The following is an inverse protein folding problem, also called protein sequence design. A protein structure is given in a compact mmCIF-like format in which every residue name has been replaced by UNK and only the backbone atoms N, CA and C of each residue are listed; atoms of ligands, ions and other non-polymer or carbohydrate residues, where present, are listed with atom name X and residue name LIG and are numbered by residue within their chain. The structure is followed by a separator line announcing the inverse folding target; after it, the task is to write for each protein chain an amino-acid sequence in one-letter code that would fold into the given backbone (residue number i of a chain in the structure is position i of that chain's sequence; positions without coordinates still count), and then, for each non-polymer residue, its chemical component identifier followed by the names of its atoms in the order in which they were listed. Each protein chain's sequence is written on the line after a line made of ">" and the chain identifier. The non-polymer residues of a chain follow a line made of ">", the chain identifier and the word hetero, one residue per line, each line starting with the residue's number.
data_IF_035596855527
#
_entry.id   IF_035596855527
#
_cell.length_a   1.000
_cell.length_b   1.000
_cell.length_c   1.000
_cell.angle_alpha   90.00
_cell.angle_beta   90.00
_cell.angle_gamma   90.00
#
_symmetry.space_group_name_H-M   'P 1'
#
loop_
_entity.id
_entity.type
_entity.pdbx_description
1 polymer ?
#
# COMPACT_ATOMS: atom_id res chain seq x y z
N UNK A 1 -18.75 -2.03 33.60
CA UNK A 1 -18.78 -1.10 32.89
C UNK A 1 -18.64 -2.38 31.32
N UNK A 2 -20.08 -2.40 30.97
CA UNK A 2 -20.56 -2.87 29.49
C UNK A 2 -19.61 -2.78 28.48
N UNK A 3 -18.22 -4.19 28.15
CA UNK A 3 -17.34 -3.73 27.60
C UNK A 3 -17.86 -4.72 25.91
N UNK A 4 -19.20 -5.18 25.61
CA UNK A 4 -19.66 -5.83 24.75
C UNK A 4 -19.62 -4.55 23.57
N UNK A 5 -19.89 -3.79 23.63
CA UNK A 5 -20.08 -2.41 21.75
C UNK A 5 -18.77 -2.32 21.28
N UNK A 6 -17.99 -1.93 22.86
CA UNK A 6 -16.82 -1.91 22.83
C UNK A 6 -15.98 -3.03 21.89
N UNK A 7 -15.92 -3.91 22.43
CA UNK A 7 -15.36 -5.02 22.05
C UNK A 7 -15.74 -5.29 20.26
N UNK A 8 -17.55 -4.85 20.03
CA UNK A 8 -17.77 -5.48 18.28
C UNK A 8 -17.71 -4.56 18.20
N UNK A 9 -17.55 -2.98 17.95
CA UNK A 9 -16.86 -2.01 17.66
C UNK A 9 -15.29 -2.14 16.71
N UNK A 10 -14.45 -2.46 18.16
CA UNK A 10 -13.00 -2.53 17.56
C UNK A 10 -12.86 -3.93 16.43
N UNK A 11 -13.82 -5.24 16.66
CA UNK A 11 -14.02 -6.03 15.66
C UNK A 11 -14.24 -5.89 14.57
N UNK A 12 -15.38 -4.58 14.32
CA UNK A 12 -16.16 -4.53 12.78
C UNK A 12 -14.82 -3.39 12.43
N UNK A 13 -14.17 -2.46 13.15
CA UNK A 13 -12.98 -1.41 12.52
C UNK A 13 -12.04 -2.65 11.82
N UNK A 14 -11.63 -3.29 12.72
CA UNK A 14 -10.41 -4.46 12.41
C UNK A 14 -10.55 -5.26 11.38
N UNK A 15 -11.72 -5.88 10.91
CA UNK A 15 -12.38 -6.62 9.63
C UNK A 15 -12.21 -5.43 8.31
N UNK A 16 -12.92 -4.17 8.76
CA UNK A 16 -12.84 -3.10 8.02
C UNK A 16 -11.40 -2.71 7.42
N UNK A 17 -10.56 -2.39 8.38
CA UNK A 17 -8.91 -2.46 8.19
C UNK A 17 -8.34 -2.97 7.26
N UNK A 18 -8.55 -4.56 7.74
CA UNK A 18 -7.90 -5.80 7.02
C UNK A 18 -8.53 -6.08 5.59
N UNK A 19 -9.75 -5.81 5.41
CA UNK A 19 -10.37 -5.87 3.86
C UNK A 19 -9.69 -4.20 3.43
N UNK A 20 -9.82 -3.56 3.86
CA UNK A 20 -9.05 -1.82 3.03
C UNK A 20 -7.69 -2.11 2.78
N UNK A 21 -7.28 -2.82 3.76
CA UNK A 21 -5.64 -3.18 3.65
C UNK A 21 -5.00 -4.46 2.17
N UNK A 22 -6.56 -5.45 1.83
CA UNK A 22 -6.17 -6.24 1.37
C UNK A 22 -6.49 -5.43 -0.71
N UNK A 23 -7.27 -4.54 -0.51
CA UNK A 23 -7.79 -4.00 -1.70
C UNK A 23 -6.42 -3.07 -2.01
N UNK A 24 -5.71 -2.22 -1.42
CA UNK A 24 -4.84 -1.33 -1.12
C UNK A 24 -3.53 -2.23 -1.61
N UNK A 25 -3.47 -3.58 -0.86
CA UNK A 25 -2.03 -4.29 -1.45
C UNK A 25 -2.21 -5.27 -3.09
N UNK A 26 -4.10 -5.17 -3.36
CA UNK A 26 -3.99 -5.48 -4.54
C UNK A 26 -3.94 -4.49 -5.94
N UNK A 27 -4.03 -2.67 -5.39
CA UNK A 27 -3.52 -2.11 -6.18
C UNK A 27 -2.42 -1.73 -6.41
N UNK A 28 -1.97 -2.01 -4.93
CA UNK A 28 0.02 -1.72 -5.36
C UNK A 28 0.32 -3.03 -6.07
N UNK A 29 -0.12 -4.26 -6.48
CA UNK A 29 0.35 -5.31 -7.48
C UNK A 29 0.25 -5.04 -8.64
N UNK A 30 -1.41 -4.37 -8.97
CA UNK A 30 -1.69 -4.31 -10.31
C UNK A 30 -0.95 -2.85 -10.92
N UNK A 31 -0.91 -1.98 -9.92
CA UNK A 31 -0.04 -0.99 -10.34
C UNK A 31 1.40 -1.05 -10.43
N UNK A 32 2.09 -1.79 -9.85
CA UNK A 32 3.30 -1.98 -9.99
C UNK A 32 3.43 -2.96 -11.06
N UNK A 33 2.78 -3.74 -11.56
CA UNK A 33 2.54 -4.51 -12.65
C UNK A 33 2.35 -4.35 -13.71
N UNK A 34 1.59 -3.00 -13.93
CA UNK A 34 1.42 -1.88 -15.27
C UNK A 34 2.60 -1.00 -15.27
N UNK A 35 3.60 -0.61 -13.73
CA UNK A 35 4.52 0.56 -14.17
C UNK A 35 5.59 -0.29 -14.33
N UNK A 36 5.82 -1.79 -14.18
CA UNK A 36 6.64 -2.26 -14.68
C UNK A 36 7.34 -2.70 -15.96
N UNK A 37 6.86 -2.39 -17.17
CA UNK A 37 6.76 -2.30 -18.45
C UNK A 37 7.65 -0.90 -18.87
N UNK A 38 6.94 0.13 -18.02
CA UNK A 38 7.30 1.57 -18.43
C UNK A 38 8.57 1.61 -17.43
N UNK A 39 8.52 1.35 -16.15
CA UNK A 39 10.11 1.37 -16.27
C UNK A 39 11.22 1.09 -16.50
N UNK A 40 10.66 -0.37 -17.53
CA UNK A 40 11.54 -1.23 -17.77
C UNK A 40 12.07 -0.23 -19.14
N UNK A 41 11.59 0.28 -19.60
CA UNK A 41 11.29 0.91 -20.73
C UNK A 41 12.55 2.64 -20.76
N UNK A 42 11.59 3.30 -19.55
CA UNK A 42 12.85 3.73 -19.00
C UNK A 42 14.22 3.84 -18.62
N UNK A 43 14.23 2.47 -18.00
CA UNK A 43 15.85 1.89 -17.78
C UNK A 43 16.71 1.44 -18.90
N UNK A 44 15.96 1.39 -20.25
CA UNK A 44 16.65 1.11 -21.67
C UNK A 44 17.37 2.19 -22.43
N UNK A 45 16.21 3.16 -22.44
CA UNK A 45 16.12 4.94 -22.82
C UNK A 45 17.43 5.25 -22.00
N UNK A 46 17.68 5.32 -20.24
CA UNK A 46 18.49 5.49 -19.65
C UNK A 46 20.17 5.53 -19.91
N UNK A 47 19.81 4.11 -20.97
CA UNK A 47 21.22 3.82 -21.54
C UNK A 47 21.54 4.14 -22.77
N UNK A 48 20.77 5.24 -23.13
CA UNK A 48 20.76 5.93 -24.75
C UNK A 48 20.86 7.37 -24.98
N UNK A 49 22.09 8.05 -24.41
CA UNK A 49 21.75 9.22 -24.32
C UNK A 49 21.13 9.91 -26.15
N UNK A 50 21.63 9.76 -26.69
CA UNK A 50 21.18 9.78 -28.42
C UNK A 50 19.13 10.01 -28.12
N UNK A 51 19.04 8.67 -27.85
CA UNK A 51 17.16 8.84 -28.06
C UNK A 51 16.75 9.71 -26.27
N UNK A 52 17.42 9.94 -25.49
CA UNK A 52 16.99 10.26 -24.33
C UNK A 52 17.14 12.31 -25.25
N UNK A 53 17.81 12.82 -25.77
CA UNK A 53 18.00 13.74 -26.34
C UNK A 53 16.94 14.13 -27.75
N UNK A 54 16.77 13.11 -28.37
CA UNK A 54 15.43 12.79 -29.24
C UNK A 54 14.09 13.00 -28.81
N UNK A 55 13.50 12.92 -27.57
CA UNK A 55 12.67 12.74 -26.91
C UNK A 55 12.43 14.26 -26.05
N UNK A 56 13.84 14.91 -26.01
CA UNK A 56 13.85 16.12 -25.07
C UNK A 56 13.68 15.98 -23.80
N UNK A 57 14.00 14.82 -23.40
CA UNK A 57 14.41 14.58 -21.77
C UNK A 57 15.58 14.69 -21.68
N UNK A 58 15.67 15.35 -20.29
CA UNK A 58 17.01 15.16 -19.59
C UNK A 58 17.42 14.32 -18.71
N UNK A 59 18.88 13.63 -18.86
CA UNK A 59 18.75 12.75 -17.74
C UNK A 59 18.11 13.07 -16.00
N UNK A 60 18.11 14.66 -15.77
CA UNK A 60 17.67 14.87 -14.56
C UNK A 60 16.20 14.51 -14.65
N UNK A 61 15.31 14.79 -15.52
CA UNK A 61 13.81 14.60 -15.87
C UNK A 61 13.47 13.14 -15.45
N UNK A 62 14.26 12.05 -16.39
CA UNK A 62 14.18 11.03 -15.80
C UNK A 62 14.17 9.80 -14.85
N UNK A 63 15.70 10.59 -14.10
CA UNK A 63 15.78 9.92 -12.87
C UNK A 63 14.90 10.67 -11.78
N UNK A 64 14.20 11.87 -12.13
CA UNK A 64 12.90 12.59 -11.17
C UNK A 64 11.51 11.64 -11.58
N UNK A 65 11.33 11.24 -12.58
CA UNK A 65 10.55 10.67 -12.81
C UNK A 65 10.41 9.10 -11.82
N UNK A 66 11.39 8.45 -12.00
CA UNK A 66 11.92 7.12 -11.67
C UNK A 66 11.60 7.21 -10.18
N UNK A 67 11.95 8.26 -9.54
CA UNK A 67 12.09 8.72 -8.06
C UNK A 67 10.48 9.04 -7.60
N UNK A 68 10.21 9.82 -8.55
CA UNK A 68 8.55 9.93 -7.89
C UNK A 68 7.52 8.53 -7.82
N UNK A 69 8.18 7.86 -9.05
CA UNK A 69 6.50 6.43 -9.43
C UNK A 69 7.45 5.60 -8.03
N UNK A 70 8.76 5.24 -7.87
CA UNK A 70 9.34 4.68 -6.57
C UNK A 70 8.67 5.25 -5.27
N UNK A 71 8.30 6.83 -4.90
CA UNK A 71 8.66 7.26 -3.70
C UNK A 71 6.70 6.93 -3.68
N UNK A 72 6.06 7.10 -4.84
CA UNK A 72 4.70 6.40 -4.72
C UNK A 72 4.23 5.23 -4.67
N UNK A 73 5.10 4.36 -5.38
CA UNK A 73 4.66 2.77 -5.00
C UNK A 73 4.82 2.60 -3.65
N UNK A 74 6.16 3.31 -2.66
CA UNK A 74 6.62 3.39 -1.57
C UNK A 74 5.58 3.61 -0.75
N UNK A 75 4.96 4.35 -1.11
CA UNK A 75 3.73 5.05 -0.04
C UNK A 75 2.53 4.46 0.49
N UNK A 76 2.62 3.47 -1.48
CA UNK A 76 0.57 2.91 -1.10
C UNK A 76 1.43 1.68 -0.13
N UNK A 77 2.45 1.04 -0.42
CA UNK A 77 3.14 -0.04 0.00
C UNK A 77 3.02 -0.02 1.96
N UNK A 78 3.02 1.77 2.29
CA UNK A 78 3.36 1.74 3.41
C UNK A 78 2.13 2.30 4.60
N UNK A 79 1.15 2.81 3.33
CA UNK A 79 -0.69 3.10 4.07
C UNK A 79 -1.10 1.31 4.16
N UNK A 80 -0.69 0.41 3.25
CA UNK A 80 -1.08 -0.87 3.66
C UNK A 80 -0.87 -1.47 4.68
N UNK A 81 0.50 -1.42 4.82
CA UNK A 81 1.45 -2.11 6.48
C UNK A 81 0.49 -1.75 7.46
N UNK A 82 0.22 -0.11 7.70
CA UNK A 82 0.01 0.61 8.27
C UNK A 82 -1.68 0.19 8.96
N UNK A 83 -2.72 -0.33 7.68
CA UNK A 83 -3.59 -0.73 7.87
C UNK A 83 -3.88 -2.22 7.98
N UNK A 84 -3.38 -2.33 7.71
CA UNK A 84 -3.01 -4.30 8.09
C UNK A 84 -2.52 -4.53 9.51
N UNK A 85 -1.46 -3.55 10.16
CA UNK A 85 -1.06 -3.87 11.55
C UNK A 85 -2.30 -3.37 12.39
N UNK A 86 -2.64 -2.04 11.97
CA UNK A 86 -4.13 -1.32 12.89
C UNK A 86 -4.76 -2.34 12.76
N UNK A 87 -5.60 -2.88 12.04
CA UNK A 87 -6.69 -4.08 11.33
C UNK A 87 -6.56 -5.06 12.15
N UNK A 88 -5.61 -5.72 12.45
CA UNK A 88 -4.99 -7.08 13.22
C UNK A 88 -4.62 -6.41 14.81
N UNK A 89 -4.35 -5.26 14.84
CA UNK A 89 -4.34 -5.19 16.26
C UNK A 89 -5.74 -4.52 16.89
N UNK A 90 -6.62 -4.31 15.93
CA UNK A 90 -8.00 -3.69 16.67
C UNK A 90 -8.69 -5.28 16.34
N UNK A 91 -8.81 -6.55 15.81
CA UNK A 91 -9.36 -7.73 15.89
C UNK A 91 -8.80 -8.72 17.21
N UNK A 92 -7.60 -8.39 17.45
CA UNK A 92 -6.95 -9.05 18.72
C UNK A 92 -7.41 -8.29 19.46
N UNK A 93 -7.94 -7.30 19.99
CA UNK A 93 -8.39 -6.34 21.01
C UNK A 93 -9.78 -6.51 21.01
N UNK A 94 -10.40 -6.61 19.94
CA UNK A 94 -11.81 -6.88 19.70
C UNK A 94 -11.96 -8.30 20.27
N UNK A 95 -11.25 -9.43 19.80
CA UNK A 95 -11.56 -10.89 20.53
C UNK A 95 -11.00 -10.97 21.43
N UNK A 96 -10.23 -10.38 22.32
CA UNK A 96 -9.89 -10.34 23.51
C UNK A 96 -10.40 -9.98 24.29
N UNK A 97 -11.47 -8.94 24.26
CA UNK A 97 -12.57 -8.16 25.38
C UNK A 97 -13.66 -8.59 25.30
N UNK A 98 -13.96 -9.30 24.20
CA UNK A 98 -15.48 -9.72 23.48
C UNK A 98 -15.60 -10.69 25.19
N UNK A 99 -16.89 -10.50 25.50
CA UNK A 99 -17.42 -11.05 26.82
C UNK A 99 -17.44 -12.70 26.23
N UNK A 100 -16.73 -13.24 26.71
CA UNK A 100 -17.00 -14.84 26.92
C UNK A 100 -18.30 -15.38 27.99
N UNK A 101 -19.36 -15.97 27.19
CA UNK A 101 -20.17 -16.35 27.90
C UNK A 101 -19.40 -17.26 28.78
N UNK A 102 -19.49 -17.14 30.28
CA UNK A 102 -19.26 -18.61 31.06
C UNK A 102 -20.47 -18.94 30.70
N UNK A 103 -20.83 -20.26 30.89
CA UNK A 103 -21.44 -21.43 31.34
C UNK A 103 -21.72 -21.38 32.25
#
# INVERSE_FOLDING_TARGET
>A
MNVKPLAMTALMLGSLLLALSAYELNQYMTTNAAIAPSMAQLNELSKNSEALAELGMGASDLESTRQALSNATAALMQATLIDLCAGALFVALGVAFYPREQR
#
